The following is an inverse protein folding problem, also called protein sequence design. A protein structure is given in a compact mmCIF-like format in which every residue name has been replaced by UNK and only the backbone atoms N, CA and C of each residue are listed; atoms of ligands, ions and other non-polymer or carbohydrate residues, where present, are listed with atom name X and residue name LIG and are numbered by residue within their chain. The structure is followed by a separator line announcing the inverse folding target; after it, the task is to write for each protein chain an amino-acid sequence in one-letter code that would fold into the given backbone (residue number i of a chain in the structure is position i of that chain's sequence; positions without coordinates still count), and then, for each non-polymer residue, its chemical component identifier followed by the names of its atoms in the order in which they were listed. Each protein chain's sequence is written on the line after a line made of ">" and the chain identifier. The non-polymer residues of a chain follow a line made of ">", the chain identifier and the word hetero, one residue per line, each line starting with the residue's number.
data_IF_993096268430
#
_entry.id   IF_993096268430
#
_cell.length_a   1.000
_cell.length_b   1.000
_cell.length_c   1.000
_cell.angle_alpha   90.00
_cell.angle_beta   90.00
_cell.angle_gamma   90.00
#
_symmetry.space_group_name_H-M   'P 1'
#
loop_
_entity.id
_entity.type
_entity.pdbx_description
1 polymer ?
#
# COMPACT_ATOMS: atom_id res chain seq x y z
N UNK A 1 -15.72 -6.08 -17.20
CA UNK A 1 -15.26 -7.05 -16.18
C UNK A 1 -14.17 -6.86 -15.91
N UNK A 2 -13.59 -5.55 -14.80
CA UNK A 2 -12.53 -5.03 -14.27
C UNK A 2 -11.48 -5.92 -13.66
N UNK A 3 -10.15 -6.40 -13.68
CA UNK A 3 -8.97 -6.65 -13.00
C UNK A 3 -8.85 -5.59 -12.01
N UNK A 4 -9.20 -5.94 -10.66
CA UNK A 4 -8.76 -4.92 -9.91
C UNK A 4 -7.65 -5.69 -8.91
N UNK A 5 -7.03 -5.55 -8.89
CA UNK A 5 -5.55 -5.93 -8.04
C UNK A 5 -4.64 -5.05 -6.63
N UNK A 6 -4.44 -5.95 -5.60
CA UNK A 6 -4.37 -5.07 -4.36
C UNK A 6 -3.10 -6.00 -3.92
N UNK A 7 -2.33 -4.97 -3.82
CA UNK A 7 -1.00 -5.52 -3.12
C UNK A 7 -0.88 -6.08 -1.46
N UNK A 8 -2.82 -6.57 -1.35
CA UNK A 8 -2.48 -7.08 0.43
C UNK A 8 -2.02 -8.13 0.91
N UNK A 9 -1.33 -7.93 2.17
CA UNK A 9 -0.21 -9.34 2.52
C UNK A 9 0.80 -9.28 1.38
N UNK A 10 1.39 -9.09 0.03
CA UNK A 10 2.51 -9.04 -0.69
C UNK A 10 3.60 -8.67 -0.23
N UNK A 11 4.24 -9.51 0.23
CA UNK A 11 5.55 -9.16 0.84
C UNK A 11 6.71 -8.55 -0.21
N UNK A 12 6.60 -7.83 -0.88
CA UNK A 12 7.69 -7.04 -1.37
C UNK A 12 7.41 -6.00 -1.02
N UNK A 13 6.91 -5.03 0.50
CA UNK A 13 7.15 -3.81 1.05
C UNK A 13 8.35 -4.11 2.07
N UNK A 14 9.22 -3.28 1.88
CA UNK A 14 10.02 -3.59 3.13
C UNK A 14 10.30 -2.01 3.98
N UNK A 15 9.67 -2.49 4.82
CA UNK A 15 9.54 -1.82 6.49
C UNK A 15 8.29 -1.70 6.71
N UNK A 16 7.30 -1.32 6.03
CA UNK A 16 5.84 -0.91 6.29
C UNK A 16 4.63 -1.65 5.35
N UNK A 17 3.43 -2.47 5.27
CA UNK A 17 2.42 -2.95 4.70
C UNK A 17 1.58 -2.14 4.42
N UNK A 18 0.30 -2.91 3.91
CA UNK A 18 -0.73 -1.87 3.48
C UNK A 18 -1.37 -1.80 4.73
N UNK A 19 -1.22 -2.44 5.97
CA UNK A 19 -2.19 -1.96 7.16
C UNK A 19 -1.77 -1.37 7.99
N UNK A 20 -0.24 -1.42 8.01
CA UNK A 20 0.71 -0.87 9.43
C UNK A 20 0.40 0.73 9.87
N UNK A 21 -0.68 1.51 9.35
CA UNK A 21 -1.13 2.59 9.77
C UNK A 21 -2.76 2.54 9.92
N UNK A 22 -3.10 1.64 9.97
CA UNK A 22 -4.50 1.41 10.17
C UNK A 22 -4.86 0.79 11.53
N UNK A 23 -6.08 1.54 12.56
CA UNK A 23 -6.09 0.79 13.48
C UNK A 23 -7.47 0.11 13.68
N UNK A 24 -7.94 0.27 12.53
CA UNK A 24 -8.63 -0.90 12.37
C UNK A 24 -8.67 -1.96 10.90
N UNK A 25 -8.23 -2.21 10.87
CA UNK A 25 -7.35 -3.07 9.60
C UNK A 25 -8.66 -3.84 8.74
N UNK A 26 -9.77 -4.65 10.27
CA UNK A 26 -10.89 -5.70 9.83
C UNK A 26 -11.66 -4.91 8.67
N UNK A 27 -11.98 -3.69 8.65
CA UNK A 27 -12.58 -3.02 7.68
C UNK A 27 -11.59 -3.24 6.26
N UNK A 28 -10.79 -3.61 5.79
CA UNK A 28 -9.88 -3.47 5.06
C UNK A 28 -9.93 -5.13 4.44
N UNK A 29 -10.68 -6.24 5.04
CA UNK A 29 -10.51 -7.51 5.08
C UNK A 29 -11.18 -7.54 3.77
N UNK A 30 -10.67 -8.60 2.90
CA UNK A 30 -11.30 -9.31 1.69
C UNK A 30 -12.35 -10.18 2.10
N UNK A 31 -13.72 -10.09 1.69
CA UNK A 31 -14.27 -10.90 1.33
C UNK A 31 -15.06 -11.65 -0.10
N UNK A 32 -14.58 -13.43 -0.22
CA UNK A 32 -14.78 -13.72 -1.73
C UNK A 32 -14.47 -12.65 -2.69
N UNK A 33 -12.84 -12.27 -2.20
CA UNK A 33 -12.20 -11.86 -3.63
C UNK A 33 -12.68 -10.23 -3.42
N UNK A 34 -13.48 -9.68 -2.35
CA UNK A 34 -13.78 -8.12 -3.16
C UNK A 34 -13.84 -7.32 -1.41
N UNK A 35 -13.04 -6.57 -1.65
CA UNK A 35 -13.66 -5.18 -0.94
C UNK A 35 -14.70 -5.00 -0.22
N UNK A 36 -15.51 -5.18 1.01
CA UNK A 36 -16.57 -4.88 1.59
C UNK A 36 -16.67 -2.46 1.22
N UNK A 37 -17.20 -2.22 1.22
CA UNK A 37 -17.60 -0.53 1.55
C UNK A 37 -17.59 -0.62 3.22
N UNK A 38 -16.58 0.24 3.85
CA UNK A 38 -16.44 0.59 5.45
C UNK A 38 -17.81 1.36 5.22
N UNK A 39 -18.31 1.24 6.61
CA UNK A 39 -19.65 1.27 6.63
C UNK A 39 -19.66 3.01 8.00
N UNK A 40 -18.27 3.19 8.26
CA UNK A 40 -17.94 4.00 9.61
C UNK A 40 -17.70 5.78 8.61
N UNK A 41 -18.14 6.59 9.67
CA UNK A 41 -18.14 8.13 9.26
C UNK A 41 -16.76 8.24 7.97
N UNK A 42 -17.01 9.30 7.21
CA UNK A 42 -15.85 9.26 6.13
C UNK A 42 -15.82 8.40 5.38
N UNK A 43 -14.06 7.86 5.37
CA UNK A 43 -13.74 6.81 4.52
C UNK A 43 -14.06 5.73 5.42
N UNK A 44 -14.00 5.73 6.67
CA UNK A 44 -14.57 4.54 7.37
C UNK A 44 -12.99 3.57 8.12
N UNK A 45 -12.20 4.51 7.65
CA UNK A 45 -10.79 4.35 8.23
C UNK A 45 -10.51 4.96 9.15
N UNK A 46 -9.44 4.37 10.28
CA UNK A 46 -9.06 5.06 11.75
C UNK A 46 -7.35 4.94 11.54
N UNK A 47 -6.72 6.01 11.65
CA UNK A 47 -5.26 5.77 11.39
C UNK A 47 -4.40 6.08 12.42
N UNK A 48 -3.47 5.56 12.32
CA UNK A 48 -2.28 5.47 13.35
C UNK A 48 -1.68 6.55 13.16
N UNK A 49 -2.38 7.76 13.64
CA UNK A 49 -1.04 9.13 13.85
C UNK A 49 0.01 8.69 14.18
N UNK A 50 0.24 8.47 15.35
CA UNK A 50 1.58 7.74 16.14
C UNK A 50 2.35 7.55 14.97
N UNK A 51 2.25 5.96 14.89
CA UNK A 51 3.02 5.63 13.59
C UNK A 51 3.16 6.01 12.30
N UNK A 52 2.24 6.66 11.69
CA UNK A 52 2.32 7.87 10.77
C UNK A 52 3.81 8.94 10.92
N UNK A 53 3.42 9.21 11.83
CA UNK A 53 4.81 10.57 12.34
C UNK A 53 5.54 9.98 12.71
N UNK A 54 5.91 8.96 13.41
CA UNK A 54 7.21 8.15 13.48
C UNK A 54 8.05 7.27 12.08
N UNK A 55 6.91 7.45 11.25
CA UNK A 55 7.63 6.85 9.59
C UNK A 55 7.85 7.56 8.98
N UNK A 56 7.08 9.27 9.10
CA UNK A 56 7.79 10.52 8.63
C UNK A 56 9.53 11.10 9.19
N UNK A 57 9.69 10.49 10.08
CA UNK A 57 11.12 10.40 10.38
C UNK A 57 12.51 10.26 9.65
N UNK A 58 11.59 9.18 9.04
CA UNK A 58 12.79 8.01 7.72
C UNK A 58 12.29 8.37 6.71
N UNK A 59 12.41 10.03 5.83
CA UNK A 59 12.28 10.23 5.25
C UNK A 59 12.86 9.45 3.26
N UNK A 60 11.85 8.49 3.08
CA UNK A 60 11.85 7.65 1.52
C UNK A 60 12.40 8.60 1.01
N UNK A 61 13.51 8.62 -0.07
CA UNK A 61 13.20 9.15 -1.35
C UNK A 61 13.07 8.75 -2.46
N UNK A 62 11.83 8.19 -2.43
CA UNK A 62 11.83 6.71 -3.38
C UNK A 62 12.01 7.18 -5.20
N UNK A 63 11.99 6.81 -6.02
CA UNK A 63 12.67 6.79 -7.14
C UNK A 63 12.10 5.60 -7.81
N UNK A 64 11.05 5.68 -8.70
CA UNK A 64 11.30 4.31 -9.77
C UNK A 64 12.42 3.99 -10.17
N UNK A 65 12.43 2.16 -10.20
CA UNK A 65 13.70 2.00 -10.67
C UNK A 65 14.11 1.75 -12.29
N UNK A 66 15.28 2.58 -12.54
CA UNK A 66 15.53 2.63 -13.97
C UNK A 66 16.11 1.12 -14.47
N UNK A 67 14.94 1.10 -15.20
CA UNK A 67 15.44 -0.56 -15.73
C UNK A 67 15.93 -0.30 -17.20
N UNK A 68 17.02 -1.01 -17.86
CA UNK A 68 17.94 -1.12 -18.86
C UNK A 68 17.94 -2.51 -19.39
N UNK A 69 17.75 -2.61 -20.56
CA UNK A 69 17.75 -3.58 -20.97
C UNK A 69 19.56 -3.98 -21.90
N UNK A 70 19.74 -5.37 -21.67
CA UNK A 70 21.37 -5.57 -21.92
C UNK A 70 22.34 -4.83 -22.85
N UNK A 71 21.63 -4.03 -23.66
CA UNK A 71 22.31 -3.37 -24.92
C UNK A 71 22.27 -1.53 -24.13
N UNK A 72 21.68 -1.43 -22.73
CA UNK A 72 21.99 -0.53 -22.21
C UNK A 72 20.32 0.71 -22.70
N UNK A 73 19.83 0.55 -23.89
CA UNK A 73 18.54 0.91 -23.73
C UNK A 73 17.48 0.97 -22.74
N UNK A 74 16.83 1.83 -22.26
CA UNK A 74 15.62 2.28 -21.58
C UNK A 74 14.72 1.31 -21.44
N UNK A 75 14.21 0.44 -20.09
CA UNK A 75 13.16 -0.12 -20.18
C UNK A 75 11.82 0.41 -19.63
N UNK A 76 11.20 1.01 -20.27
CA UNK A 76 9.70 1.48 -19.55
C UNK A 76 9.24 0.67 -17.95
N UNK A 77 8.38 1.06 -17.16
CA UNK A 77 7.78 0.62 -16.15
C UNK A 77 6.55 0.27 -16.53
#
# INVERSE_FOLDING_TARGET
>A
MAIQEMSLGIHYNVGADLLSFVMNPEVLTPVDGFLPIPTGPGLGVEIDEGAVREADKDRHRWRNPIWRLKDGSFAEW
#
